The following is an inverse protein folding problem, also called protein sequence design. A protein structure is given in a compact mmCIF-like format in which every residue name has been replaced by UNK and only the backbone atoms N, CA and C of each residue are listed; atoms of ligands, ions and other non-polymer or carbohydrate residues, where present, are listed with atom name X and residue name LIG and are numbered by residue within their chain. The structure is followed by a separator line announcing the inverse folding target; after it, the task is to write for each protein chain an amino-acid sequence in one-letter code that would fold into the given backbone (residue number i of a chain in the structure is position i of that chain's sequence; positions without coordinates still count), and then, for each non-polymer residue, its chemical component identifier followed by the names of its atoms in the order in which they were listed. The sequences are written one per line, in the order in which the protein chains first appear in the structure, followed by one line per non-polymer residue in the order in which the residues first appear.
data_IF_382706065654
#
_entry.id   IF_382706065654
#
_cell.length_a   1.000
_cell.length_b   1.000
_cell.length_c   1.000
_cell.angle_alpha   90.00
_cell.angle_beta   90.00
_cell.angle_gamma   90.00
#
_symmetry.space_group_name_H-M   'P 1'
#
loop_
_entity.id
_entity.type
_entity.pdbx_description
1 polymer ?
#
# COMPACT_ATOMS: atom_id res chain seq x y z
N UNK A 1 -17.75 -5.49 24.66
CA UNK A 1 -18.61 -5.45 23.50
C UNK A 1 -17.54 -4.53 22.03
N UNK A 2 -16.75 -5.29 21.48
CA UNK A 2 -15.68 -4.76 20.60
C UNK A 2 -16.27 -4.78 19.28
N UNK A 3 -16.85 -3.51 18.79
CA UNK A 3 -17.62 -3.28 17.19
C UNK A 3 -16.27 -3.52 16.68
N UNK A 4 -17.33 -3.81 15.22
CA UNK A 4 -16.84 -4.95 14.08
C UNK A 4 -15.45 -3.68 13.19
N UNK A 5 -14.54 -4.14 13.64
CA UNK A 5 -13.05 -3.76 12.34
C UNK A 5 -14.11 -2.76 11.59
N UNK A 6 -13.51 -1.52 11.92
CA UNK A 6 -13.13 -0.19 11.14
C UNK A 6 -11.25 -0.98 11.05
N UNK A 7 -11.00 -1.73 9.59
CA UNK A 7 -10.03 -1.91 9.07
C UNK A 7 -9.54 -0.39 8.56
N UNK A 8 -8.29 0.03 9.34
CA UNK A 8 -7.78 0.65 9.10
C UNK A 8 -6.98 0.73 7.41
N UNK A 9 -8.05 2.05 6.77
CA UNK A 9 -7.91 1.61 5.29
C UNK A 9 -6.97 1.16 4.48
N UNK A 10 -5.37 1.78 4.78
CA UNK A 10 -4.51 1.69 4.84
C UNK A 10 -3.88 0.32 4.69
N UNK A 11 -4.25 -0.36 5.56
CA UNK A 11 -3.91 -1.95 6.18
C UNK A 11 -4.73 -2.86 5.20
N UNK A 12 -6.18 -2.68 4.86
CA UNK A 12 -6.44 -3.15 4.03
C UNK A 12 -6.12 -3.17 2.14
N UNK A 13 -4.75 -2.42 2.16
CA UNK A 13 -4.20 -2.66 0.80
C UNK A 13 -3.18 -3.85 1.10
N UNK A 14 -2.44 -3.79 1.80
CA UNK A 14 -1.55 -4.74 2.33
C UNK A 14 -1.76 -6.25 1.57
N UNK A 15 -1.06 -7.02 0.89
CA UNK A 15 -0.92 -7.96 0.11
C UNK A 15 -1.49 -7.81 -1.54
N UNK A 16 -1.88 -6.68 -2.09
CA UNK A 16 -2.79 -6.34 -3.07
C UNK A 16 -1.43 -6.26 -4.35
N UNK A 17 -1.52 -6.63 -5.13
CA UNK A 17 -0.49 -6.48 -6.40
C UNK A 17 -1.28 -5.30 -7.55
N UNK A 18 -0.34 -4.21 -6.86
CA UNK A 18 -0.67 -2.70 -7.31
C UNK A 18 0.83 -2.27 -9.31
N UNK A 19 0.23 -1.04 -9.67
CA UNK A 19 1.23 -0.69 -10.39
C UNK A 19 1.73 0.85 -10.18
N UNK A 20 2.50 1.35 -9.57
CA UNK A 20 2.97 2.44 -9.90
C UNK A 20 3.61 3.00 -10.82
N UNK A 21 3.52 4.34 -11.26
CA UNK A 21 4.58 5.23 -12.10
C UNK A 21 4.43 6.04 -11.79
N UNK A 22 6.41 6.30 -11.87
CA UNK A 22 7.51 7.16 -11.44
C UNK A 22 7.19 8.43 -12.10
N UNK A 23 7.67 9.51 -11.75
CA UNK A 23 7.39 10.33 -12.21
C UNK A 23 8.95 10.87 -13.36
N UNK A 24 9.20 9.92 -13.73
CA UNK A 24 10.55 9.30 -14.61
C UNK A 24 9.66 8.38 -15.37
N UNK A 25 8.82 8.44 -15.37
CA UNK A 25 7.79 7.74 -16.13
C UNK A 25 7.89 5.99 -16.30
N UNK A 26 8.47 5.79 -15.19
CA UNK A 26 8.95 4.02 -14.87
C UNK A 26 7.88 3.43 -14.12
N UNK A 27 7.11 2.07 -14.88
CA UNK A 27 6.27 1.40 -14.18
C UNK A 27 6.93 0.42 -13.29
N UNK A 28 6.54 0.72 -12.33
CA UNK A 28 7.20 -0.50 -11.27
C UNK A 28 5.84 -1.63 -11.06
N UNK A 29 5.75 -2.28 -11.00
CA UNK A 29 4.49 -3.43 -10.27
C UNK A 29 5.01 -4.69 -9.21
N UNK A 30 4.41 -4.94 -8.22
CA UNK A 30 4.89 -5.63 -7.10
C UNK A 30 3.50 -5.72 -6.01
N UNK A 31 3.68 -6.29 -4.66
CA UNK A 31 3.06 -6.63 -3.72
C UNK A 31 3.22 -5.55 -2.91
N UNK A 32 2.10 -4.93 -2.52
CA UNK A 32 2.34 -3.61 -1.34
C UNK A 32 2.06 -4.19 0.04
N UNK A 33 3.36 -4.17 0.49
CA UNK A 33 3.87 -4.96 1.83
C UNK A 33 4.15 -3.66 2.94
N UNK A 34 3.97 -2.76 2.26
CA UNK A 34 4.61 -1.44 3.66
C UNK A 34 3.31 -0.17 2.78
N UNK A 35 3.14 0.83 3.63
CA UNK A 35 2.04 1.75 3.47
C UNK A 35 1.99 2.64 5.23
N UNK A 36 2.77 3.69 5.05
CA UNK A 36 3.22 4.49 6.13
C UNK A 36 2.40 5.78 5.31
N UNK A 37 1.36 6.21 5.94
CA UNK A 37 0.70 7.58 5.53
C UNK A 37 1.23 8.72 6.17
N UNK A 38 1.80 8.58 7.07
CA UNK A 38 2.84 9.68 8.10
C UNK A 38 3.71 10.04 7.18
N UNK A 39 4.61 9.31 6.71
CA UNK A 39 5.79 9.72 6.26
C UNK A 39 5.68 9.77 4.61
N UNK A 40 4.27 9.46 4.00
CA UNK A 40 3.77 9.14 2.50
C UNK A 40 4.92 7.99 1.49
N UNK A 41 5.46 7.35 2.31
CA UNK A 41 6.07 6.36 1.76
C UNK A 41 5.35 4.79 1.76
N UNK A 42 5.59 3.82 0.76
CA UNK A 42 5.52 2.82 0.38
C UNK A 42 6.04 1.99 0.00
N UNK A 43 6.48 -0.01 0.19
CA UNK A 43 6.98 -0.28 0.04
C UNK A 43 6.51 -1.32 -1.27
N UNK A 44 6.85 -1.79 -2.07
CA UNK A 44 6.56 -2.48 -3.02
C UNK A 44 7.72 -3.95 -2.92
N UNK A 45 7.21 -5.17 -3.09
CA UNK A 45 7.83 -6.38 -3.14
C UNK A 45 7.50 -7.29 -4.40
N UNK A 46 8.59 -7.73 -4.58
CA UNK A 46 8.57 -9.06 -5.87
C UNK A 46 8.44 -10.12 -5.22
#
# INVERSE_FOLDING_TARGET
MTSPNTKNAPESYIGSFISLISKYEIRYEGVLYHLNVGDSTIGLKN
#
